data_IF_382108028677
#
_entry.id   IF_382108028677
#
_cell.length_a   1.000
_cell.length_b   1.000
_cell.length_c   1.000
_cell.angle_alpha   90.00
_cell.angle_beta   90.00
_cell.angle_gamma   90.00
#
_symmetry.space_group_name_H-M   'P 1'
#
loop_
_entity.id
_entity.type
_entity.pdbx_description
1 polymer ?
#
# COMPACT_ATOMS: atom_id res chain seq x y z
N UNK A 1 -3.15 -4.28 2.76
CA UNK A 1 -3.39 -2.72 3.01
C UNK A 1 -2.29 -2.35 4.20
N UNK A 2 -1.62 -0.83 4.01
CA UNK A 2 -0.04 -0.96 4.87
C UNK A 2 -0.47 -0.09 5.70
N UNK A 3 -0.03 -0.32 7.33
CA UNK A 3 -0.82 0.22 8.40
C UNK A 3 -0.06 1.33 8.28
N UNK A 4 -0.19 2.12 9.50
CA UNK A 4 0.16 3.69 9.64
C UNK A 4 1.42 3.21 10.51
N UNK A 5 2.21 3.63 11.04
CA UNK A 5 3.78 2.50 12.14
C UNK A 5 3.15 2.77 13.19
N UNK A 6 1.78 3.86 14.02
CA UNK A 6 1.14 3.31 15.39
C UNK A 6 0.40 2.49 15.50
N UNK A 7 -0.33 2.14 14.25
CA UNK A 7 -1.62 1.36 14.30
C UNK A 7 -0.32 -0.51 14.55
N UNK A 8 0.35 -0.33 13.49
CA UNK A 8 1.75 -1.81 13.61
C UNK A 8 2.14 -1.62 14.94
N UNK A 9 2.68 -0.69 15.79
CA UNK A 9 3.07 -0.62 17.04
C UNK A 9 2.09 -1.32 18.06
N UNK A 10 1.15 -1.12 17.52
CA UNK A 10 -0.16 -1.47 18.98
C UNK A 10 -0.51 -3.16 18.40
N UNK A 11 -0.51 -3.55 17.43
CA UNK A 11 -0.67 -4.83 17.38
C UNK A 11 0.55 -5.56 17.76
N UNK A 12 2.06 -4.91 17.31
CA UNK A 12 2.80 -5.68 18.34
C UNK A 12 2.84 -5.27 19.49
N UNK A 13 2.46 -4.22 20.48
CA UNK A 13 2.23 -4.55 21.65
C UNK A 13 1.01 -5.67 22.32
N UNK A 14 0.11 -5.75 21.33
CA UNK A 14 -0.89 -6.44 21.87
C UNK A 14 -0.54 -8.40 21.86
N UNK A 15 0.34 -8.20 20.93
CA UNK A 15 0.59 -9.50 21.03
C UNK A 15 1.75 -9.78 21.67
N UNK A 16 3.03 -8.95 22.41
CA UNK A 16 3.72 -9.18 23.90
C UNK A 16 5.07 -8.74 23.36
N UNK A 17 5.38 -8.09 22.47
CA UNK A 17 6.42 -7.27 21.40
C UNK A 17 6.85 -6.28 22.26
N UNK A 18 8.04 -5.90 22.84
CA UNK A 18 8.16 -4.79 23.56
C UNK A 18 8.52 -3.73 22.04
N UNK A 19 7.99 -2.46 22.47
CA UNK A 19 8.01 -1.47 21.65
C UNK A 19 7.99 0.00 22.16
N UNK A 20 8.82 0.74 21.27
CA UNK A 20 9.24 2.05 21.79
C UNK A 20 7.93 3.00 21.88
N UNK A 21 7.52 3.03 23.02
CA UNK A 21 6.49 4.36 23.95
C UNK A 21 6.46 5.38 23.12
N UNK A 22 5.35 5.69 22.79
CA UNK A 22 4.89 6.57 21.77
C UNK A 22 3.26 6.66 22.07
N UNK A 23 2.82 8.43 21.35
CA UNK A 23 1.34 8.62 21.75
C UNK A 23 0.88 9.75 20.20
N UNK A 24 0.50 9.57 20.18
CA UNK A 24 -0.05 10.19 18.73
C UNK A 24 -0.16 11.54 19.40
N UNK A 25 0.25 12.64 18.27
CA UNK A 25 0.62 14.25 18.53
C UNK A 25 -0.88 14.48 18.68
N UNK A 26 -1.06 15.41 19.79
CA UNK A 26 -1.70 16.14 20.48
C UNK A 26 -1.39 17.42 20.72
N UNK A 27 -1.98 19.12 20.74
CA UNK A 27 -1.93 20.44 21.04
C UNK A 27 -1.48 20.35 22.55
N UNK A 28 -1.82 19.46 23.56
CA UNK A 28 -1.79 19.48 25.09
C UNK A 28 -0.49 18.21 25.13
N UNK A 29 0.01 18.05 23.95
CA UNK A 29 1.10 17.30 24.80
C UNK A 29 2.27 17.87 25.09
N UNK A 30 2.97 17.90 26.25
CA UNK A 30 3.99 18.22 26.63
C UNK A 30 4.55 16.80 27.01
N UNK A 31 5.48 16.66 26.60
CA UNK A 31 6.76 15.36 26.13
C UNK A 31 8.08 15.70 27.10
N UNK A 32 8.65 14.63 27.51
CA UNK A 32 9.34 14.30 28.40
C UNK A 32 10.91 14.65 27.20
N UNK A 33 11.63 15.17 27.23
CA UNK A 33 12.69 15.40 26.29
C UNK A 33 14.12 14.72 26.72
N UNK A 34 14.86 13.51 25.94
CA UNK A 34 14.56 14.35 24.17
C UNK A 34 13.03 13.21 23.78
N UNK A 35 12.84 13.37 22.49
CA UNK A 35 11.89 12.58 22.04
C UNK A 35 12.05 12.68 20.37
N UNK A 36 11.34 11.44 19.72
CA UNK A 36 11.51 11.16 18.47
C UNK A 36 9.84 11.54 17.47
N UNK A 37 10.05 12.67 16.60
CA UNK A 37 8.98 12.59 16.16
C UNK A 37 8.67 12.40 14.50
N UNK A 38 7.43 11.33 14.44
CA UNK A 38 7.56 10.66 13.31
C UNK A 38 6.13 10.95 12.70
N UNK A 39 6.29 11.28 11.10
CA UNK A 39 5.32 11.14 10.11
C UNK A 39 4.47 9.83 9.93
N UNK A 40 2.80 10.28 10.18
CA UNK A 40 2.21 9.08 10.12
C UNK A 40 1.84 8.75 8.36
N UNK A 41 2.14 8.36 7.48
CA UNK A 41 2.05 8.13 6.39
C UNK A 41 2.15 6.89 6.21
N UNK A 42 1.30 5.87 5.13
CA UNK A 42 1.53 4.58 4.20
C UNK A 42 2.39 4.30 3.59
N UNK A 43 3.57 5.21 3.88
CA UNK A 43 4.78 4.93 2.89
C UNK A 43 6.29 4.49 3.97
N UNK A 44 6.96 3.79 3.13
CA UNK A 44 8.42 3.87 3.76
C UNK A 44 9.30 5.01 3.04
N UNK A 45 10.28 4.87 4.12
CA UNK A 45 11.81 6.18 3.96
C UNK A 45 11.62 7.41 4.33
N UNK A 46 10.28 7.40 5.36
CA UNK A 46 10.30 8.59 5.88
C UNK A 46 11.12 9.40 6.78
N UNK A 47 12.60 9.17 7.48
CA UNK A 47 13.92 9.78 7.83
C UNK A 47 14.52 9.96 7.34
N UNK A 48 14.71 9.57 5.64
CA UNK A 48 15.52 10.32 5.31
C UNK A 48 14.46 11.61 3.81
N UNK A 49 13.55 11.46 3.90
CA UNK A 49 12.83 12.58 3.49
C UNK A 49 11.97 13.21 4.40
N UNK A 50 12.75 13.53 5.72
CA UNK A 50 12.38 14.67 6.63
C UNK A 50 11.38 14.35 7.44
N UNK A 51 10.87 13.20 7.61
CA UNK A 51 9.68 12.87 8.16
C UNK A 51 9.78 12.37 9.32
N UNK A 52 10.87 12.45 9.96
CA UNK A 52 11.40 11.83 11.69
C UNK A 52 12.43 13.10 11.90
N UNK A 53 12.24 13.64 13.04
CA UNK A 53 13.38 14.17 13.43
C UNK A 53 13.34 13.78 15.04
N UNK A 54 14.14 14.46 16.20
CA UNK A 54 14.69 13.98 16.93
C UNK A 54 14.70 15.66 18.00
N UNK A 55 13.74 16.20 18.85
CA UNK A 55 13.54 16.90 19.70
C UNK A 55 14.30 17.05 20.96
N UNK A 56 15.26 17.86 21.57
CA UNK A 56 15.80 17.90 22.15
C UNK A 56 15.49 18.85 24.15
N UNK A 57 13.95 19.61 23.24
CA UNK A 57 13.77 20.53 23.57
C UNK A 57 12.52 21.08 23.18
N UNK A 58 11.32 22.01 23.98
CA UNK A 58 10.14 22.29 23.68
C UNK A 58 10.23 23.26 22.39
N UNK A 59 11.39 24.32 22.23
CA UNK A 59 11.57 25.01 20.85
C UNK A 59 11.78 24.10 20.12
N UNK A 60 12.73 22.90 19.28
CA UNK A 60 13.15 22.21 18.63
C UNK A 60 11.39 21.18 18.51
N UNK A 61 10.80 20.98 19.42
CA UNK A 61 9.67 20.14 19.19
C UNK A 61 8.51 21.01 18.17
N UNK A 62 8.53 22.31 18.82
CA UNK A 62 7.39 22.87 18.14
C UNK A 62 7.77 23.20 16.92
N UNK A 63 8.89 23.77 16.48
CA UNK A 63 9.17 23.90 15.36
C UNK A 63 9.36 22.27 14.19
N UNK A 64 9.21 21.15 14.89
CA UNK A 64 9.66 19.74 14.40
C UNK A 64 8.10 19.95 13.39
N UNK A 65 7.38 19.59 14.94
CA UNK A 65 5.71 19.44 14.62
C UNK A 65 5.39 20.02 13.43
N UNK A 66 5.53 21.42 13.29
CA UNK A 66 5.02 22.68 12.46
C UNK A 66 5.86 22.14 10.79
N UNK A 67 6.87 22.12 10.53
CA UNK A 67 7.51 21.02 9.82
C UNK A 67 7.07 20.17 9.26
N UNK A 68 7.07 19.03 10.13
CA UNK A 68 6.26 17.41 9.40
C UNK A 68 5.53 17.41 9.32
N UNK A 69 4.47 18.04 10.03
CA UNK A 69 2.95 18.07 9.40
C UNK A 69 2.51 18.57 8.06
N UNK A 70 3.83 19.48 7.63
CA UNK A 70 3.29 19.92 5.97
C UNK A 70 4.43 19.34 4.92
N UNK A 71 5.40 17.84 5.51
CA UNK A 71 6.49 17.53 4.71
C UNK A 71 5.34 16.28 4.16
N UNK A 72 5.54 16.32 2.61
CA UNK A 72 5.14 15.52 1.77
C UNK A 72 5.91 14.36 1.48
N UNK A 73 5.33 12.93 1.93
CA UNK A 73 6.30 12.00 2.15
C UNK A 73 5.97 11.21 1.11
N UNK A 74 6.63 10.85 -0.02
CA UNK A 74 6.39 10.30 -1.43
C UNK A 74 4.89 11.10 -1.84
N UNK A 75 4.19 11.51 -1.87
CA UNK A 75 3.51 12.31 -2.05
C UNK A 75 2.13 12.30 -1.25
N UNK A 76 2.20 11.70 -0.19
CA UNK A 76 1.49 11.57 1.16
C UNK A 76 1.69 12.26 2.04
N UNK A 77 0.70 13.48 2.70
CA UNK A 77 0.85 14.32 3.58
C UNK A 77 0.97 13.43 5.11
N UNK A 78 1.20 13.62 6.19
CA UNK A 78 0.87 13.12 7.40
C UNK A 78 -0.41 12.70 7.72
N UNK A 79 -1.41 11.93 8.03
CA UNK A 79 -2.66 11.71 8.64
C UNK A 79 -2.21 12.38 10.08
N UNK A 80 -1.26 12.13 10.78
CA UNK A 80 -1.06 12.50 12.21
C UNK A 80 0.60 12.26 12.80
N UNK A 81 1.18 12.81 13.25
CA UNK A 81 2.43 12.74 13.90
C UNK A 81 2.63 11.61 15.38
N UNK A 82 3.82 10.65 15.31
CA UNK A 82 3.60 9.86 16.22
C UNK A 82 5.22 10.40 17.44
N UNK A 83 4.92 10.51 18.28
CA UNK A 83 5.67 11.47 19.19
C UNK A 83 5.81 10.39 20.40
N UNK A 84 7.59 9.69 20.26
CA UNK A 84 8.25 9.03 21.20
C UNK A 84 9.37 9.10 21.89
N UNK A 85 9.28 8.83 23.15
CA UNK A 85 10.87 9.25 23.92
C UNK A 85 11.82 8.55 22.78
N UNK A 86 12.94 9.14 22.91
CA UNK A 86 14.28 8.71 22.31
C UNK A 86 14.69 7.59 23.46
N UNK A 87 15.22 6.32 22.34
CA UNK A 87 16.09 5.32 23.22
C UNK A 87 17.59 5.07 22.89
N UNK A 88 18.27 4.47 24.28
CA UNK A 88 19.89 4.62 24.24
C UNK A 88 20.31 3.06 23.41
N UNK A 89 20.60 3.80 21.84
CA UNK A 89 20.68 2.45 21.25
C UNK A 89 21.99 1.85 20.89
N UNK A 90 22.68 0.53 21.43
CA UNK A 90 23.53 0.16 21.26
C UNK A 90 23.88 -0.91 19.95
N UNK A 91 22.68 -1.30 19.34
CA UNK A 91 22.45 -1.71 18.12
C UNK A 91 21.03 -2.00 17.23
N UNK A 92 21.00 -1.61 16.28
CA UNK A 92 20.04 -2.12 15.04
C UNK A 92 20.37 -3.35 14.01
N UNK A 93 18.89 -4.00 14.30
CA UNK A 93 19.02 -5.40 13.95
C UNK A 93 17.62 -4.86 12.84
N UNK A 94 17.41 -5.93 11.22
CA UNK A 94 16.48 -6.01 10.87
C UNK A 94 15.78 -7.49 10.96
N UNK A 95 14.60 -7.31 11.06
CA UNK A 95 13.88 -8.85 11.06
C UNK A 95 12.15 -8.23 10.37
N UNK A 96 11.99 -8.82 10.01
CA UNK A 96 10.57 -9.08 9.09
C UNK A 96 10.22 -10.75 9.11
N UNK A 97 9.25 -10.75 8.86
CA UNK A 97 8.15 -12.07 8.69
C UNK A 97 7.69 -11.55 7.41
N UNK A 98 7.23 -12.62 6.39
CA UNK A 98 6.80 -12.68 4.97
C UNK A 98 6.30 -13.39 4.34
N UNK A 99 5.14 -13.33 3.08
CA UNK A 99 5.55 -14.88 2.57
C UNK A 99 6.46 -14.51 1.56
N UNK A 100 7.03 -15.76 1.53
CA UNK A 100 8.09 -15.51 0.34
C UNK A 100 7.46 -16.99 -0.92
N UNK A 101 6.86 -16.28 -2.20
CA UNK A 101 6.31 -16.22 -2.85
C UNK A 101 6.67 -17.32 -3.64
N UNK A 102 8.04 -17.03 -4.03
CA UNK A 102 8.94 -18.49 -4.99
C UNK A 102 8.87 -20.07 -4.41
N UNK A 103 8.96 -19.89 -2.83
CA UNK A 103 8.72 -20.94 -2.37
C UNK A 103 7.49 -21.68 -1.31
N UNK A 104 6.12 -20.57 -1.80
CA UNK A 104 4.95 -20.67 -1.19
C UNK A 104 4.75 -20.94 0.46
N UNK A 105 6.12 -19.94 1.25
CA UNK A 105 6.26 -20.49 2.27
C UNK A 105 5.89 -19.46 3.26
N UNK A 106 5.47 -19.32 4.60
CA UNK A 106 6.03 -17.84 5.50
C UNK A 106 7.80 -18.10 5.87
N UNK A 107 8.19 -17.21 5.63
CA UNK A 107 9.97 -16.86 5.99
C UNK A 107 10.20 -16.02 6.84
N UNK A 108 11.01 -15.91 7.95
CA UNK A 108 11.60 -14.74 8.67
C UNK A 108 13.00 -14.13 7.74
N UNK A 109 13.04 -13.43 7.57
CA UNK A 109 13.92 -12.70 7.31
C UNK A 109 15.14 -11.68 8.42
N UNK A 110 16.26 -11.49 8.51
CA UNK A 110 16.97 -11.13 9.52
C UNK A 110 18.13 -10.49 8.44
N UNK A 111 18.98 -9.39 9.23
CA UNK A 111 19.91 -8.67 8.61
C UNK A 111 20.76 -7.91 10.30
N UNK A 112 21.73 -8.28 10.41
CA UNK A 112 22.57 -7.56 11.29
C UNK A 112 22.65 -5.86 11.34
N UNK A 113 22.26 -5.39 10.44
CA UNK A 113 22.68 -3.89 9.87
C UNK A 113 20.78 -3.52 9.90
N UNK A 114 20.36 -3.03 10.71
CA UNK A 114 18.81 -2.15 11.06
C UNK A 114 18.94 -0.63 10.80
N UNK A 115 17.90 -0.25 10.48
CA UNK A 115 17.50 1.31 10.22
C UNK A 115 18.03 1.84 8.75
N UNK A 116 18.15 0.87 8.02
CA UNK A 116 19.19 1.29 6.89
C UNK A 116 17.78 0.59 5.91
N UNK A 117 17.94 1.31 4.63
CA UNK A 117 17.29 0.57 3.16
C UNK A 117 18.10 -1.27 3.00
N UNK A 118 17.01 -1.73 3.34
CA UNK A 118 17.73 -3.37 3.32
C UNK A 118 17.59 -3.16 1.71
N UNK A 119 16.42 -2.80 0.83
CA UNK A 119 16.46 -3.21 -0.53
C UNK A 119 18.24 -3.01 -1.54
N UNK A 120 18.94 -2.20 -0.67
CA UNK A 120 20.35 -1.57 -1.57
C UNK A 120 21.56 -2.59 -0.79
N UNK A 121 20.80 -3.75 0.22
CA UNK A 121 21.89 -4.71 0.60
C UNK A 121 22.02 -5.85 -0.70
N UNK A 122 22.89 -6.59 -1.02
CA UNK A 122 23.01 -7.94 -0.92
C UNK A 122 22.48 -9.17 -0.37
N UNK A 123 21.40 -9.57 -1.13
CA UNK A 123 20.56 -11.07 -1.11
C UNK A 123 21.14 -11.55 -0.26
N UNK A 124 22.70 -12.13 -0.06
CA UNK A 124 23.34 -13.08 0.59
C UNK A 124 23.34 -12.76 1.70
N UNK A 125 23.50 -11.29 1.96
CA UNK A 125 23.77 -10.86 3.57
C UNK A 125 22.44 -10.93 4.51
N UNK A 126 21.47 -11.81 3.85
CA UNK A 126 19.98 -12.09 4.88
C UNK A 126 20.33 -13.41 5.29
N UNK A 127 19.94 -13.45 6.64
CA UNK A 127 19.08 -14.99 7.30
C UNK A 127 17.95 -15.25 7.00
N UNK A 128 18.06 -16.32 6.00
CA UNK A 128 16.61 -16.43 5.57
C UNK A 128 16.11 -17.76 6.61
N UNK A 129 14.98 -17.85 7.06
CA UNK A 129 14.37 -18.96 7.75
C UNK A 129 13.16 -19.59 7.14
N UNK A 130 12.84 -20.30 6.17
CA UNK A 130 11.70 -20.87 5.99
C UNK A 130 10.68 -21.66 7.23
N UNK A 131 9.52 -21.48 7.12
CA UNK A 131 8.54 -21.97 8.23
C UNK A 131 7.92 -23.07 7.17
N UNK A 132 8.54 -24.37 7.52
CA UNK A 132 7.81 -25.64 6.35
C UNK A 132 7.13 -26.42 7.27
N UNK A 133 7.11 -25.93 8.62
CA UNK A 133 6.26 -27.30 9.19
C UNK A 133 5.05 -26.08 9.92
N UNK A 134 3.60 -26.81 9.71
CA UNK A 134 2.68 -26.11 10.88
C UNK A 134 2.40 -26.12 12.08
N UNK A 135 3.45 -26.55 12.72
CA UNK A 135 4.07 -25.91 13.53
C UNK A 135 5.48 -26.08 13.87
N UNK A 136 5.95 -24.81 13.68
CA UNK A 136 7.47 -24.24 13.86
C UNK A 136 7.68 -24.26 14.74
N UNK A 137 9.15 -24.81 14.96
CA UNK A 137 9.88 -25.16 16.14
C UNK A 137 10.76 -23.80 16.48
N UNK A 138 10.02 -23.09 17.50
CA UNK A 138 10.54 -21.70 17.79
C UNK A 138 11.66 -21.51 18.82
N UNK A 139 12.02 -22.63 19.34
CA UNK A 139 13.38 -22.84 19.71
C UNK A 139 14.56 -22.81 18.89
N UNK A 140 14.47 -23.41 17.86
CA UNK A 140 15.26 -23.15 16.98
C UNK A 140 15.96 -22.22 16.48
N UNK A 141 14.13 -21.71 15.85
CA UNK A 141 14.39 -20.34 15.25
C UNK A 141 14.93 -19.21 15.93
N UNK A 142 14.74 -18.77 17.03
CA UNK A 142 15.09 -18.20 17.85
C UNK A 142 16.77 -18.50 18.27
N UNK A 143 17.17 -19.60 18.21
CA UNK A 143 18.41 -19.96 18.40
C UNK A 143 19.13 -19.82 16.68
N UNK A 144 18.82 -19.62 15.98
CA UNK A 144 19.26 -19.43 14.71
C UNK A 144 19.54 -17.73 14.50
N UNK A 145 18.35 -17.03 14.91
CA UNK A 145 18.54 -15.29 15.19
C UNK A 145 19.38 -15.04 16.34
N UNK A 146 19.65 -15.44 17.93
CA UNK A 146 20.63 -15.17 18.42
C UNK A 146 22.44 -15.68 17.75
N UNK A 147 22.20 -16.54 17.04
CA UNK A 147 23.74 -16.28 16.21
C UNK A 147 23.95 -15.99 15.36
N UNK A 148 22.97 -15.26 14.40
CA UNK A 148 23.30 -14.58 13.35
C UNK A 148 23.11 -13.02 13.75
N UNK A 149 22.68 -12.76 14.88
CA UNK A 149 22.71 -11.33 15.43
C UNK A 149 23.74 -11.63 16.53
N UNK A 150 25.26 -12.53 16.89
CA UNK A 150 25.36 -12.14 17.77
C UNK A 150 25.36 -12.11 19.10
N UNK A 151 24.02 -12.63 19.29
CA UNK A 151 23.10 -12.25 20.71
C UNK A 151 23.27 -13.28 21.65
N UNK A 152 23.55 -14.26 22.17
CA UNK A 152 23.85 -15.63 22.68
C UNK A 152 22.48 -15.45 24.00
N UNK A 153 22.57 -14.26 24.37
CA UNK A 153 22.30 -14.25 25.91
C UNK A 153 20.36 -13.77 25.88
N UNK A 154 20.41 -13.21 24.37
CA UNK A 154 18.58 -12.91 24.13
C UNK A 154 17.81 -13.94 23.40
N UNK A 155 18.84 -15.56 23.27
CA UNK A 155 18.30 -16.20 22.73
C UNK A 155 16.68 -16.80 22.89
N UNK A 156 16.08 -16.72 24.21
CA UNK A 156 14.85 -16.65 24.97
C UNK A 156 13.94 -15.73 23.89
N UNK A 157 14.13 -14.72 24.44
CA UNK A 157 13.71 -13.37 23.76
C UNK A 157 13.25 -13.12 22.50
N UNK A 158 14.33 -13.76 21.58
CA UNK A 158 14.42 -14.03 20.15
C UNK A 158 13.65 -14.96 20.03
N UNK A 159 13.12 -16.19 20.40
CA UNK A 159 12.22 -17.06 20.65
C UNK A 159 11.09 -16.59 20.86
N UNK A 160 10.99 -15.68 21.58
CA UNK A 160 9.27 -14.83 22.46
C UNK A 160 8.95 -14.33 21.00
N UNK A 161 9.85 -13.28 20.67
CA UNK A 161 9.72 -12.67 19.18
C UNK A 161 9.43 -13.51 18.05
N UNK A 162 9.78 -14.36 17.51
CA UNK A 162 9.99 -15.13 16.63
C UNK A 162 7.97 -15.68 16.67
N UNK A 163 7.72 -16.13 18.00
CA UNK A 163 6.24 -17.06 18.46
C UNK A 163 5.47 -16.35 17.94
N UNK A 164 5.87 -14.91 19.07
CA UNK A 164 4.95 -13.78 18.78
C UNK A 164 4.32 -12.72 17.41
N UNK A 165 5.35 -13.04 16.81
CA UNK A 165 5.36 -12.38 15.19
C UNK A 165 5.07 -13.81 14.37
N UNK A 166 5.37 -14.54 14.90
CA UNK A 166 4.19 -15.65 13.68
C UNK A 166 2.87 -15.90 13.93
N UNK A 167 2.48 -15.78 15.00
CA UNK A 167 0.82 -15.71 15.44
C UNK A 167 0.48 -14.60 15.30
N UNK A 168 1.11 -13.47 15.17
CA UNK A 168 0.34 -12.07 14.63
C UNK A 168 0.34 -12.12 13.34
N UNK A 169 1.46 -12.75 12.69
CA UNK A 169 1.17 -12.89 11.49
C UNK A 169 0.13 -13.85 10.64
N UNK A 170 -0.10 -14.61 11.16
CA UNK A 170 -1.21 -15.62 10.85
C UNK A 170 -2.98 -15.01 11.31
N UNK A 171 -2.70 -14.75 13.10
CA UNK A 171 -3.65 -14.32 13.13
C UNK A 171 -4.58 -12.72 12.47
N UNK A 172 -3.78 -11.99 11.79
CA UNK A 172 -4.27 -10.58 11.08
C UNK A 172 -3.81 -10.80 9.70
N UNK A 173 -3.87 -12.06 9.03
CA UNK A 173 -3.97 -12.40 7.55
C UNK A 173 -2.75 -11.47 7.04
N UNK A 174 -1.42 -11.14 7.66
CA UNK A 174 -0.29 -9.91 7.29
C UNK A 174 0.07 -10.90 6.28
N UNK A 175 0.80 -10.32 5.45
CA UNK A 175 1.41 -10.23 4.28
C UNK A 175 3.16 -9.77 4.34
N UNK A 176 3.27 -8.91 5.37
CA UNK A 176 4.48 -8.56 5.44
C UNK A 176 4.32 -8.06 7.08
N UNK A 177 5.31 -7.72 8.21
CA UNK A 177 5.37 -7.72 9.62
C UNK A 177 6.63 -7.40 9.63
N UNK A 178 7.33 -6.09 9.42
CA UNK A 178 8.46 -5.39 9.26
C UNK A 178 8.85 -4.79 10.48
N UNK A 179 10.07 -5.20 11.46
CA UNK A 179 10.42 -4.24 12.42
C UNK A 179 11.88 -3.81 11.60
N UNK A 180 11.77 -2.79 11.57
CA UNK A 180 13.09 -2.18 11.06
C UNK A 180 13.26 -0.44 11.86
N UNK A 181 14.17 -0.40 12.67
CA UNK A 181 15.21 -1.20 13.26
C UNK A 181 14.51 -2.01 14.19
N UNK A 182 14.73 -3.02 14.62
CA UNK A 182 14.24 -4.02 16.18
C UNK A 182 16.03 -3.36 16.63
N UNK A 183 15.88 -2.51 17.67
CA UNK A 183 16.68 -2.15 18.72
C UNK A 183 17.11 -3.21 19.90
N UNK A 184 18.63 -2.86 20.47
CA UNK A 184 19.30 -3.45 21.35
C UNK A 184 19.22 -1.65 22.43
N UNK A 185 18.65 -1.85 23.13
CA UNK A 185 18.83 -0.63 23.97
C UNK A 185 20.16 -1.12 24.61
N UNK A 186 21.02 0.04 25.56
CA UNK A 186 22.26 0.28 26.19
C UNK A 186 21.55 -0.41 27.53
N UNK A 187 20.46 -1.10 28.06
CA UNK A 187 19.82 -2.13 28.99
C UNK A 187 19.88 -3.24 28.56
N UNK A 188 19.98 -3.23 27.48
CA UNK A 188 20.08 -4.93 26.79
C UNK A 188 18.32 -5.59 26.47
N UNK A 189 17.90 -4.35 26.31
CA UNK A 189 16.05 -4.52 26.15
C UNK A 189 16.53 -4.96 24.16
N UNK A 190 15.45 -5.67 23.69
CA UNK A 190 15.10 -5.85 22.65
C UNK A 190 13.93 -4.96 22.65
N UNK A 191 13.52 -3.88 21.74
CA UNK A 191 12.41 -3.38 21.75
C UNK A 191 12.53 -3.03 19.68
N UNK A 192 10.78 -3.33 19.39
CA UNK A 192 10.40 -2.55 17.95
C UNK A 192 10.56 -0.91 17.99
N UNK A 193 11.78 -0.53 17.04
CA UNK A 193 12.06 0.65 16.93
C UNK A 193 10.89 1.42 15.88
N UNK A 194 10.68 0.78 15.05
CA UNK A 194 9.61 0.77 13.96
C UNK A 194 8.49 -0.38 13.75
N UNK A 195 7.73 0.12 12.82
CA UNK A 195 6.53 -1.02 12.48
C UNK A 195 6.09 -0.95 11.23
N UNK A 196 6.47 -1.82 10.11
CA UNK A 196 5.49 -1.91 8.65
C UNK A 196 4.77 -3.21 8.84
N UNK A 197 3.56 -2.97 8.90
CA UNK A 197 2.35 -4.29 8.80
C UNK A 197 1.76 -3.82 7.66
N UNK A 198 1.99 -4.93 7.03
CA UNK A 198 1.05 -5.47 5.54
C UNK A 198 0.34 -5.81 5.35
N UNK A 199 -0.92 -6.01 5.76
CA UNK A 199 -2.21 -7.09 5.94
C UNK A 199 -2.73 -6.80 4.24
N UNK A 200 -3.52 -8.95 4.26
CA UNK A 200 -4.23 -9.00 3.08
C UNK A 200 -5.65 -8.36 3.39
N UNK A 201 -5.90 -7.42 2.43
CA UNK A 201 -7.25 -6.32 2.21
C UNK A 201 -8.31 -7.43 1.63
N UNK A 202 -8.05 -8.79 1.25
CA UNK A 202 -9.03 -9.46 0.73
C UNK A 202 -9.67 -10.16 2.01
N UNK A 203 -8.65 -10.42 3.23
CA UNK A 203 -9.36 -10.74 4.88
C UNK A 203 -10.49 -9.75 5.30
N UNK A 204 -10.57 -8.52 4.93
CA UNK A 204 -11.45 -7.81 5.65
C UNK A 204 -12.66 -8.39 6.12
N UNK A 205 -13.38 -9.42 5.19
CA UNK A 205 -14.75 -9.57 5.38
C UNK A 205 -14.73 -10.16 7.20
N UNK A 206 -13.66 -10.65 7.55
CA UNK A 206 -13.71 -11.67 8.78
C UNK A 206 -13.29 -10.42 9.85
N UNK A 207 -12.22 -10.10 9.53
CA UNK A 207 -11.74 -8.88 10.85
C UNK A 207 -12.43 -7.86 10.78
N UNK A 208 -13.42 -7.34 10.20
CA UNK A 208 -13.79 -5.75 10.40
C UNK A 208 -12.97 -5.19 10.78
N UNK A 209 -11.49 -4.63 10.22
CA UNK A 209 -10.35 -3.74 10.71
C UNK A 209 -11.31 -2.56 10.16
N UNK A 210 -10.76 -1.58 11.29
CA UNK A 210 -11.18 -0.04 10.93
C UNK A 210 -10.00 1.04 11.31
N UNK A 211 -8.89 0.97 10.47
CA UNK A 211 -7.38 1.75 10.56
C UNK A 211 -7.68 2.72 9.29
N UNK A 212 -7.08 3.54 9.98
CA UNK A 212 -7.01 4.73 9.26
C UNK A 212 -6.47 5.01 8.12
N UNK A 213 -5.75 3.72 7.61
CA UNK A 213 -5.32 4.18 6.13
C UNK A 213 -6.17 3.39 5.19
N UNK A 214 -6.89 3.89 4.11
CA UNK A 214 -7.82 3.42 3.39
C UNK A 214 -7.37 2.14 3.01
N UNK A 215 -8.33 1.19 2.58
CA UNK A 215 -8.12 -0.11 1.80
C UNK A 215 -7.91 0.14 0.59
N UNK A 216 -6.33 -0.64 0.15
CA UNK A 216 -6.12 0.13 -1.59
C UNK A 216 -7.62 -0.90 -2.14
N UNK A 217 -8.03 -0.04 -3.45
CA UNK A 217 -9.06 -0.89 -4.21
C UNK A 217 -8.33 -2.24 -4.69
N UNK A 218 -8.63 -3.78 -4.20
CA UNK A 218 -8.15 -4.76 -4.55
C UNK A 218 -8.36 -5.05 -5.90
N UNK A 219 -9.21 -4.32 -6.47
CA UNK A 219 -9.72 -4.07 -8.22
C UNK A 219 -8.71 -3.66 -8.81
N UNK A 220 -7.72 -2.30 -8.09
CA UNK A 220 -6.82 -1.11 -8.84
C UNK A 220 -5.38 -1.52 -8.43
N UNK A 221 -4.62 -1.87 -10.34
CA UNK A 221 -3.22 -2.31 -10.21
C UNK A 221 -2.51 -1.72 -10.79
N UNK A 222 -1.51 -0.34 -10.37
CA UNK A 222 -0.89 0.20 -10.62
C UNK A 222 0.23 -0.45 -11.87
N UNK A 223 0.20 -0.24 -13.34
CA UNK A 223 1.00 -1.30 -14.12
C UNK A 223 2.56 -0.68 -14.58
N UNK A 224 2.07 0.75 -15.06
CA UNK A 224 3.16 1.60 -15.60
C UNK A 224 2.41 3.13 -15.06
N UNK A 225 3.54 3.48 -14.14
CA UNK A 225 3.20 5.02 -13.80
C UNK A 225 3.18 5.80 -14.72
N UNK A 226 4.09 5.46 -15.73
CA UNK A 226 4.51 6.57 -17.01
C UNK A 226 3.35 5.89 -18.41
N UNK A 227 2.45 5.27 -18.12
CA UNK A 227 1.66 4.63 -18.99
C UNK A 227 0.71 5.79 -19.63
N UNK A 228 0.21 5.73 -20.80
CA UNK A 228 -0.68 6.62 -21.55
C UNK A 228 -1.79 6.58 -22.08
N UNK A 229 -2.45 5.34 -21.62
CA UNK A 229 -3.58 4.82 -21.98
C UNK A 229 -3.90 4.11 -20.14
N UNK A 230 -5.24 4.93 -19.85
CA UNK A 230 -5.60 4.47 -18.56
C UNK A 230 -6.91 3.61 -19.07
N UNK A 231 -7.47 2.54 -18.35
CA UNK A 231 -8.05 1.48 -18.69
C UNK A 231 -9.20 1.41 -17.31
N UNK A 232 -10.64 0.93 -17.67
CA UNK A 232 -11.47 0.54 -16.76
C UNK A 232 -12.71 -0.71 -17.22
N UNK A 233 -12.69 -1.56 -16.88
CA UNK A 233 -13.59 -2.86 -17.34
C UNK A 233 -14.01 -3.30 -15.76
N UNK A 234 -15.26 -4.43 -16.08
CA UNK A 234 -15.65 -4.73 -15.41
C UNK A 234 -15.43 -6.62 -15.33
N UNK A 235 -14.85 -7.42 -14.48
CA UNK A 235 -14.15 -8.56 -14.85
C UNK A 235 -12.80 -8.82 -15.00
N UNK A 236 -12.40 -9.24 -13.50
CA UNK A 236 -10.69 -9.48 -13.97
C UNK A 236 -10.46 -9.78 -15.26
N UNK A 237 -10.80 -11.46 -16.05
CA UNK A 237 -10.60 -12.07 -17.32
C UNK A 237 -10.56 -10.63 -18.50
N UNK A 238 -11.62 -9.77 -18.11
CA UNK A 238 -12.03 -8.61 -19.68
C UNK A 238 -10.98 -7.63 -19.09
N UNK A 239 -10.64 -6.58 -17.66
CA UNK A 239 -9.58 -6.61 -17.69
C UNK A 239 -8.27 -6.73 -18.08
N UNK A 240 -7.77 -7.76 -17.88
CA UNK A 240 -6.63 -8.84 -18.39
C UNK A 240 -6.51 -8.69 -19.96
N UNK A 241 -7.60 -8.79 -20.45
CA UNK A 241 -7.62 -8.64 -22.06
C UNK A 241 -7.66 -7.33 -22.63
N UNK A 242 -8.30 -6.44 -22.01
CA UNK A 242 -8.30 -5.13 -22.25
C UNK A 242 -6.79 -4.27 -21.99
N UNK A 243 -6.21 -4.78 -21.23
CA UNK A 243 -5.01 -4.33 -20.94
C UNK A 243 -3.52 -5.21 -22.02
N UNK A 244 -4.17 -6.38 -22.52
CA UNK A 244 -3.03 -7.16 -23.44
C UNK A 244 -3.26 -6.31 -24.77
N UNK A 245 -4.76 -6.42 -25.09
CA UNK A 245 -4.91 -5.50 -26.19
C UNK A 245 -4.58 -4.14 -26.31
N UNK A 246 -4.17 -3.47 -25.29
CA UNK A 246 -3.23 -1.99 -25.63
C UNK A 246 -2.05 -2.03 -25.64
N UNK A 247 -1.45 -3.09 -25.05
CA UNK A 247 -0.04 -3.26 -24.91
C UNK A 247 0.36 -3.71 -26.18
N UNK A 248 -0.54 -4.51 -26.97
CA UNK A 248 -0.28 -5.25 -28.55
C UNK A 248 -0.36 -4.29 -29.00
N UNK A 249 -1.00 -3.21 -29.25
CA UNK A 249 -1.44 -1.89 -29.68
C UNK A 249 0.20 -0.95 -29.97
N UNK A 250 1.36 -1.39 -29.34
CA UNK A 250 2.45 0.00 -29.16
C UNK A 250 2.01 1.06 -28.52
N UNK A 251 0.94 0.69 -27.45
CA UNK A 251 0.40 1.67 -26.36
C UNK A 251 0.75 1.53 -24.82
N UNK A 252 0.54 2.17 -24.13
CA UNK A 252 1.50 1.70 -22.49
C UNK A 252 0.22 1.86 -21.53
N UNK A 253 -0.69 0.61 -21.28
CA UNK A 253 -1.55 0.24 -20.16
C UNK A 253 -0.54 0.79 -19.04
N UNK A 254 -1.36 2.29 -18.37
CA UNK A 254 -0.98 2.46 -16.84
C UNK A 254 -1.55 1.83 -15.97
N UNK A 255 -2.48 1.56 -16.25
CA UNK A 255 -3.36 0.43 -14.79
C UNK A 255 -3.88 -0.45 -15.65
N UNK A 256 -4.55 -1.72 -14.36
CA UNK A 256 -5.62 -2.69 -14.23
C UNK A 256 -6.29 -2.37 -13.49
N UNK A 257 -7.96 -2.17 -14.00
CA UNK A 257 -8.92 -1.97 -13.21
C UNK A 257 -9.96 -2.59 -13.54
N UNK A 258 -10.58 -3.29 -12.25
CA UNK A 258 -11.72 -4.35 -12.11
C UNK A 258 -12.61 -3.27 -11.70
N UNK A 259 -14.31 -2.53 -12.06
CA UNK A 259 -14.84 -2.00 -11.30
C UNK A 259 -15.84 -2.91 -10.76
N UNK A 260 -16.11 -4.46 -11.07
CA UNK A 260 -16.77 -5.67 -10.54
C UNK A 260 -18.27 -5.93 -11.29
N UNK A 261 -18.86 -6.66 -10.82
CA UNK A 261 -20.53 -6.77 -11.27
C UNK A 261 -21.00 -5.83 -10.40
N UNK A 262 -21.98 -4.72 -10.90
CA UNK A 262 -22.68 -4.07 -10.00
C UNK A 262 -22.00 -2.51 -9.89
N UNK A 263 -21.19 -1.92 -10.94
CA UNK A 263 -20.85 -0.82 -10.99
C UNK A 263 -21.64 0.27 -11.01
N UNK A 264 -21.99 1.00 -9.51
CA UNK A 264 -22.68 1.85 -8.91
C UNK A 264 -21.86 3.48 -9.68
N UNK A 265 -22.33 4.53 -9.76
CA UNK A 265 -22.05 5.58 -9.64
C UNK A 265 -21.10 6.05 -9.31
N UNK A 266 -21.04 5.24 -7.82
CA UNK A 266 -19.75 6.33 -6.76
C UNK A 266 -18.44 4.65 -7.25
N UNK A 267 -18.71 3.66 -7.24
CA UNK A 267 -17.48 2.83 -7.73
C UNK A 267 -17.08 3.80 -9.41
N UNK A 268 -17.52 4.07 -10.06
CA UNK A 268 -17.22 4.79 -11.65
C UNK A 268 -16.63 6.29 -11.38
N UNK A 269 -17.21 6.78 -10.50
CA UNK A 269 -16.44 8.20 -10.07
C UNK A 269 -15.39 7.67 -9.16
N UNK A 270 -15.27 6.73 -8.38
CA UNK A 270 -13.92 6.40 -7.69
C UNK A 270 -13.26 6.11 -8.94
N UNK A 271 -13.26 5.53 -9.63
CA UNK A 271 -12.46 4.99 -11.05
C UNK A 271 -11.73 5.94 -11.22
N UNK A 272 -12.45 6.91 -11.79
CA UNK A 272 -12.25 8.21 -12.42
C UNK A 272 -10.79 8.63 -11.88
N UNK A 273 -11.07 9.10 -10.55
CA UNK A 273 -10.42 9.82 -9.61
C UNK A 273 -9.17 9.44 -9.22
N UNK A 274 -9.32 7.24 -9.67
CA UNK A 274 -7.73 7.04 -9.25
C UNK A 274 -7.22 7.12 -10.38
N UNK A 275 -7.85 6.68 -11.68
CA UNK A 275 -7.18 7.16 -12.78
C UNK A 275 -6.60 8.97 -12.80
N UNK A 276 -6.99 9.74 -12.26
CA UNK A 276 -6.41 11.07 -12.61
C UNK A 276 -5.50 11.47 -11.49
N UNK A 277 -4.68 10.30 -10.69
CA UNK A 277 -3.37 10.31 -10.39
C UNK A 277 -2.60 10.01 -11.09
N UNK A 278 -3.06 9.57 -13.26
CA UNK A 278 -1.65 9.16 -13.61
C UNK A 278 -1.49 10.30 -14.45
N UNK A 279 -0.62 11.36 -14.33
CA UNK A 279 -0.26 12.77 -14.76
C UNK A 279 0.27 12.41 -16.36
N UNK A 280 0.59 11.39 -17.38
CA UNK A 280 0.89 10.98 -18.24
C UNK A 280 -0.58 10.85 -18.83
N UNK A 281 -1.68 9.97 -18.49
CA UNK A 281 -2.17 9.36 -19.13
C UNK A 281 -3.28 10.43 -20.11
N UNK A 282 -3.18 10.23 -21.67
CA UNK A 282 -3.93 10.88 -22.44
C UNK A 282 -5.09 10.50 -23.24
N UNK A 283 -5.49 8.92 -22.41
CA UNK A 283 -6.77 8.86 -23.15
C UNK A 283 -7.12 7.39 -21.75
N UNK A 284 -8.85 7.57 -22.22
CA UNK A 284 -9.22 6.16 -21.27
C UNK A 284 -9.94 5.61 -21.73
N UNK A 285 -9.72 4.16 -21.64
CA UNK A 285 -10.27 3.18 -22.22
C UNK A 285 -11.43 2.15 -21.62
N UNK A 286 -13.11 2.65 -21.53
CA UNK A 286 -14.03 1.89 -20.93
C UNK A 286 -14.30 1.00 -21.74
N UNK A 287 -13.97 -1.00 -21.17
CA UNK A 287 -14.73 -1.45 -21.97
C UNK A 287 -15.36 -2.35 -20.76
N UNK A 288 -16.90 -2.31 -21.09
CA UNK A 288 -18.01 -2.79 -20.32
C UNK A 288 -18.70 -3.98 -20.81
N UNK A 289 -18.80 -4.85 -20.58
CA UNK A 289 -19.72 -5.86 -20.63
C UNK A 289 -21.05 -6.22 -19.52
N UNK A 290 -22.09 -5.09 -19.88
CA UNK A 290 -23.52 -4.97 -19.14
C UNK A 290 -24.29 -6.47 -19.41
N UNK A 291 -23.84 -7.35 -17.95
CA UNK A 291 -24.57 -8.77 -17.50
C UNK A 291 -25.56 -7.97 -16.32
N UNK A 292 -25.37 -8.33 -14.95
CA UNK A 292 -25.69 -7.83 -14.01
C UNK A 292 -25.74 -6.77 -13.61
N UNK A 293 -24.75 -5.86 -14.24
CA UNK A 293 -24.92 -4.21 -14.29
C UNK A 293 -25.15 -3.95 -15.86
N UNK A 294 -26.17 -3.17 -15.92
CA UNK A 294 -27.23 -2.61 -17.14
C UNK A 294 -26.13 -1.14 -17.46
N UNK A 295 -25.85 -1.97 -18.99
CA UNK A 295 -25.36 -0.43 -19.79
C UNK A 295 -25.83 1.33 -19.55
N UNK A 296 -27.37 0.70 -19.48
CA UNK A 296 -27.51 2.63 -19.40
C UNK A 296 -27.46 3.22 -17.36
N UNK A 297 -27.32 2.04 -16.52
CA UNK A 297 -26.68 2.41 -14.99
C UNK A 297 -25.23 2.84 -15.18
N UNK A 298 -24.40 2.32 -16.14
CA UNK A 298 -23.05 2.61 -16.35
C UNK A 298 -22.84 4.24 -17.78
N UNK A 299 -23.82 3.92 -18.57
CA UNK A 299 -23.67 5.56 -19.19
C UNK A 299 -24.81 6.08 -18.11
N UNK A 300 -25.04 6.32 -17.46
CA UNK A 300 -25.50 7.40 -16.41
C UNK A 300 -24.29 7.62 -15.32
N UNK A 301 -23.55 7.21 -14.84
CA UNK A 301 -22.41 7.11 -14.23
C UNK A 301 -21.31 7.69 -14.87
N UNK A 302 -21.32 7.28 -16.01
CA UNK A 302 -20.03 8.25 -17.03
C UNK A 302 -20.28 9.23 -16.84
N UNK A 303 -21.48 9.52 -17.32
CA UNK A 303 -22.05 11.08 -17.48
C UNK A 303 -22.40 11.86 -16.09
N UNK A 304 -22.59 11.83 -15.09
CA UNK A 304 -22.56 11.61 -13.91
C UNK A 304 -20.29 12.38 -13.31
N UNK A 305 -19.71 11.36 -13.73
CA UNK A 305 -18.41 11.55 -13.17
C UNK A 305 -17.54 12.60 -14.19
N UNK A 306 -18.28 11.92 -15.62
CA UNK A 306 -17.41 13.24 -16.52
C UNK A 306 -17.86 15.06 -15.98
N UNK A 307 -19.41 15.22 -15.69
CA UNK A 307 -19.54 16.20 -14.89
C UNK A 307 -18.47 17.08 -13.55
N UNK A 308 -18.11 15.82 -12.51
CA UNK A 308 -17.80 16.36 -11.23
C UNK A 308 -15.94 16.52 -11.43
N UNK A 309 -15.72 15.26 -12.34
CA UNK A 309 -13.91 15.41 -11.87
C UNK A 309 -13.60 15.78 -13.67
N UNK A 310 -13.00 17.73 -13.09
CA UNK A 310 -12.11 18.20 -14.00
C UNK A 310 -11.34 17.44 -15.00
N UNK A 311 -11.06 18.09 -16.07
CA UNK A 311 -9.89 17.58 -17.26
C UNK A 311 -9.87 15.87 -17.46
N UNK A 312 -10.95 15.19 -17.63
CA UNK A 312 -10.41 13.94 -17.57
C UNK A 312 -10.49 13.74 -19.10
N UNK A 313 -9.09 13.07 -19.68
CA UNK A 313 -8.81 12.48 -20.62
C UNK A 313 -9.63 12.04 -21.62
N UNK A 314 -9.45 11.54 -23.17
CA UNK A 314 -10.71 11.68 -23.85
C UNK A 314 -11.10 10.33 -23.72
N UNK A 315 -12.58 9.75 -23.69
CA UNK A 315 -12.99 8.79 -23.15
C UNK A 315 -13.31 7.83 -24.46
N UNK A 316 -12.80 6.82 -24.15
CA UNK A 316 -13.12 5.54 -25.64
C UNK A 316 -13.99 4.15 -25.23
N UNK A 317 -15.49 4.43 -25.02
CA UNK A 317 -16.30 3.86 -24.41
C UNK A 317 -16.73 2.81 -25.37
N UNK A 318 -16.50 0.95 -24.86
CA UNK A 318 -17.67 0.26 -25.81
C UNK A 318 -17.96 -0.24 -24.41
N UNK A 319 -19.74 -0.08 -24.93
CA UNK A 319 -20.74 -0.95 -23.95
C UNK A 319 -21.13 -2.28 -24.74
N UNK A 320 -21.43 -3.30 -23.91
CA UNK A 320 -22.20 -4.57 -24.83
C UNK A 320 -23.18 -5.09 -23.70
N UNK A 321 -24.13 -5.60 -23.49
CA UNK A 321 -25.14 -6.25 -23.04
C UNK A 321 -26.03 -5.78 -22.66
N UNK A 322 -27.12 -5.83 -21.63
CA UNK A 322 -28.42 -5.66 -21.06
C UNK A 322 -28.61 -3.82 -21.79
N UNK A 323 -29.46 -3.34 -21.86
CA UNK A 323 -29.79 -1.81 -21.92
C UNK A 323 -28.76 -1.38 -22.64
N UNK A 324 -28.20 -1.29 -23.63
CA UNK A 324 -27.28 -0.82 -24.77
C UNK A 324 -27.51 -0.32 -25.54
N UNK A 325 -28.89 0.14 -26.11
CA UNK A 325 -29.86 0.71 -26.72
C UNK A 325 -30.08 1.81 -26.06
N UNK A 326 -30.41 2.20 -24.86
CA UNK A 326 -30.34 2.85 -23.43
C UNK A 326 -29.44 3.66 -23.26
N UNK A 327 -28.20 2.95 -23.23
CA UNK A 327 -27.02 3.39 -22.82
C UNK A 327 -26.59 4.50 -24.04
N UNK A 328 -26.52 3.93 -25.23
CA UNK A 328 -25.96 4.81 -26.51
C UNK A 328 -26.71 6.10 -26.30
N UNK A 329 -28.52 6.25 -26.71
CA UNK A 329 -29.21 7.36 -26.28
C UNK A 329 -28.41 7.76 -25.37
N UNK A 330 -28.32 7.43 -23.95
CA UNK A 330 -27.92 8.27 -23.02
C UNK A 330 -26.65 9.13 -23.50
N UNK A 331 -25.35 8.55 -23.81
CA UNK A 331 -24.47 8.41 -24.16
C UNK A 331 -24.46 9.61 -25.30
N UNK A 332 -25.01 9.48 -26.43
CA UNK A 332 -24.55 9.99 -27.88
C UNK A 332 -25.52 11.47 -27.49
N UNK A 333 -26.90 11.24 -26.68
CA UNK A 333 -27.40 13.19 -25.96
C UNK A 333 -26.44 13.91 -25.07
N UNK A 334 -25.26 13.13 -24.54
CA UNK A 334 -24.29 13.89 -23.88
C UNK A 334 -23.19 13.99 -24.22
N UNK A 335 -22.96 14.16 -25.84
CA UNK A 335 -21.99 14.35 -26.84
C UNK A 335 -20.05 13.30 -26.51
N UNK A 336 -20.52 12.10 -26.19
CA UNK A 336 -20.06 10.96 -25.78
C UNK A 336 -20.02 10.05 -26.29
N UNK A 337 -18.91 9.39 -27.28
CA UNK A 337 -18.82 8.41 -28.43
C UNK A 337 -18.80 7.20 -27.99
N UNK A 338 -19.96 6.28 -28.22
CA UNK A 338 -20.21 5.14 -27.57
C UNK A 338 -19.08 4.11 -29.26
N UNK A 339 -18.08 3.13 -28.94
CA UNK A 339 -17.44 2.52 -29.89
C UNK A 339 -17.77 1.32 -29.76
N UNK A 340 -18.12 0.62 -31.17
CA UNK A 340 -18.32 -0.95 -31.36
C UNK A 340 -17.91 -2.29 -31.49
N UNK A 341 -15.92 -1.31 -30.73
CA UNK A 341 -15.27 -2.61 -30.23
C UNK A 341 -14.11 -1.88 -29.71
N UNK A 342 -13.56 -3.17 -28.26
CA UNK A 342 -11.98 -2.64 -27.84
C UNK A 342 -11.16 -2.26 -29.08
N UNK A 343 -11.28 -2.98 -30.22
CA UNK A 343 -10.32 -2.47 -31.02
C UNK A 343 -10.67 -1.12 -31.90
N UNK A 344 -11.98 -0.53 -31.57
CA UNK A 344 -12.37 0.78 -32.20
C UNK A 344 -11.71 1.78 -30.90
N UNK A 345 -11.93 1.40 -30.04
CA UNK A 345 -11.68 2.09 -28.55
C UNK A 345 -9.73 2.72 -29.16
N UNK A 346 -9.26 1.42 -28.98
CA UNK A 346 -7.66 1.26 -29.09
C UNK A 346 -7.58 1.93 -30.55
N UNK A 347 -7.85 1.84 -31.60
CA UNK A 347 -7.55 2.65 -33.02
C UNK A 347 -7.75 4.30 -32.21
N UNK A 348 -8.39 4.98 -31.99
CA UNK A 348 -9.10 6.28 -31.55
C UNK A 348 -8.34 6.76 -30.76
N UNK A 349 -7.90 6.15 -29.61
CA UNK A 349 -6.69 6.58 -28.29
C UNK A 349 -5.30 6.88 -29.10
N UNK A 350 -5.11 5.67 -30.05
CA UNK A 350 -3.88 5.55 -30.57
C UNK A 350 -3.80 6.78 -31.07
N UNK A 351 -4.83 7.04 -32.31
CA UNK A 351 -4.96 8.45 -32.84
C UNK A 351 -4.83 9.68 -32.00
N UNK A 352 -5.37 10.33 -30.97
CA UNK A 352 -5.39 11.12 -30.02
C UNK A 352 -4.18 11.25 -29.21
N UNK A 353 -3.19 10.22 -29.06
CA UNK A 353 -2.01 9.87 -28.29
C UNK A 353 -0.95 10.63 -29.29
N UNK A 354 -0.83 10.29 -30.89
CA UNK A 354 0.26 10.26 -31.76
C UNK A 354 -0.47 11.71 -32.21
N UNK A 355 -1.16 12.60 -32.06
CA UNK A 355 -2.15 13.70 -33.04
C UNK A 355 -1.27 15.09 -31.68
N UNK A 356 -0.97 14.19 -30.65
CA UNK A 356 -0.50 15.24 -29.75
C UNK A 356 1.34 15.57 -29.55
N UNK A 357 1.43 14.76 -30.83
CA UNK A 357 2.95 14.77 -31.29
C UNK A 357 3.19 15.77 -32.53
#
# INVERSE_FOLDING_TARGET
MILLEYEGKQILSGCGLSVVKGVLYNPDLVPDFPVVIKSQVPVGGRGKLGGVKIAKNQAEYDQFVAEISKTSIKGHLPVNLLVEAAVDIKQEFYLAITINRDLGLIQFTANKNGGIEIEAMSLDSFLNIPITSKKPDFDDIGQQLADYFDLPEQTFVLQDIAQNLYRTFIKNDALLIEINPLILTATDELVAGDAKIELDSSANYRHNWDYETEMPNANFVILNPKGNVATIANGAGLAMATVDEIFSSDLIPANFLDIGGGASEEKVLSAFNELMKFPNTKAIIVNIFGGITKCDEIAKAIVSAKKVVPNLPPLFIRLSGNNYDEAKEILDANNILLLPSLTSCIKHARKEILNDK
#
